data_IF_720339056128
#
_entry.id   IF_720339056128
#
_cell.length_a   1.000
_cell.length_b   1.000
_cell.length_c   1.000
_cell.angle_alpha   90.00
_cell.angle_beta   90.00
_cell.angle_gamma   90.00
#
_symmetry.space_group_name_H-M   'P 1'
#
loop_
_entity.id
_entity.type
_entity.pdbx_description
1 polymer ?
#
# COMPACT_ATOMS: atom_id res chain seq x y z
N UNK A 1 12.37 21.93 5.98
CA UNK A 1 11.43 22.92 5.77
C UNK A 1 10.36 22.21 6.89
N UNK A 2 10.33 21.16 7.58
CA UNK A 2 9.50 20.72 8.13
C UNK A 2 10.37 20.20 9.62
N UNK A 3 11.67 20.20 9.97
CA UNK A 3 12.51 19.78 11.16
C UNK A 3 12.79 21.54 12.23
N UNK A 4 12.71 22.32 11.54
CA UNK A 4 12.20 23.37 12.66
C UNK A 4 11.13 24.05 12.86
N UNK A 5 10.44 23.68 12.12
CA UNK A 5 8.66 24.10 12.11
C UNK A 5 7.42 23.84 13.24
N UNK A 6 7.07 24.40 14.08
CA UNK A 6 6.36 23.94 15.05
C UNK A 6 5.18 23.60 14.41
N UNK A 7 4.19 23.66 13.32
CA UNK A 7 3.23 23.06 12.97
C UNK A 7 3.64 21.20 12.35
N UNK A 8 5.00 21.08 12.60
CA UNK A 8 4.97 19.47 11.87
C UNK A 8 5.56 18.68 13.06
N UNK A 9 5.07 17.52 13.12
CA UNK A 9 6.18 16.71 14.05
C UNK A 9 6.68 15.94 13.95
N UNK A 10 7.91 15.09 13.71
CA UNK A 10 8.95 14.29 13.63
C UNK A 10 7.44 13.21 14.35
N UNK A 11 7.34 11.78 12.89
CA UNK A 11 6.68 10.89 13.50
C UNK A 11 7.69 9.57 13.33
N UNK A 12 8.44 9.83 12.35
CA UNK A 12 9.44 8.62 12.29
C UNK A 12 10.75 9.12 11.84
N UNK A 13 11.99 8.41 12.05
CA UNK A 13 13.26 8.28 11.38
C UNK A 13 13.77 7.38 11.24
N UNK A 14 14.05 6.99 9.63
CA UNK A 14 14.87 5.81 9.10
C UNK A 14 16.24 6.28 9.03
N UNK A 15 16.60 5.18 9.98
CA UNK A 15 17.69 4.44 10.43
C UNK A 15 18.69 4.42 8.85
N UNK A 16 18.15 3.61 8.49
CA UNK A 16 18.73 2.64 7.09
C UNK A 16 18.92 3.88 6.05
N UNK A 17 18.14 5.06 5.96
CA UNK A 17 17.46 6.08 4.88
C UNK A 17 18.24 7.62 4.98
N UNK A 18 18.38 7.30 6.09
CA UNK A 18 18.92 8.59 7.51
C UNK A 18 17.86 9.74 7.10
N UNK A 19 16.39 8.96 7.25
CA UNK A 19 15.63 10.13 6.84
C UNK A 19 14.09 10.49 7.87
N UNK A 20 14.07 11.30 7.84
CA UNK A 20 12.88 11.81 8.61
C UNK A 20 11.34 12.24 8.00
N UNK A 21 10.53 11.78 9.11
CA UNK A 21 8.99 11.71 8.65
C UNK A 21 8.35 12.88 9.31
N UNK A 22 7.57 13.69 8.99
CA UNK A 22 6.85 14.09 9.53
C UNK A 22 4.94 14.03 9.40
N UNK A 23 4.30 14.39 10.30
CA UNK A 23 3.09 15.01 10.02
C UNK A 23 2.54 16.08 10.58
N UNK A 24 1.24 16.93 10.44
CA UNK A 24 1.04 18.18 10.98
C UNK A 24 0.39 17.75 11.94
N UNK A 25 0.70 19.19 13.29
CA UNK A 25 0.45 19.00 14.78
C UNK A 25 -0.97 18.89 15.08
N UNK A 26 -1.96 20.19 13.63
CA UNK A 26 -3.06 20.23 13.55
C UNK A 26 -3.81 18.99 12.89
N UNK A 27 -4.37 17.86 13.59
CA UNK A 27 -5.45 17.19 12.94
C UNK A 27 -6.65 17.11 11.93
N UNK A 28 -6.94 18.69 12.57
CA UNK A 28 -8.35 19.09 11.79
C UNK A 28 -8.06 19.95 10.15
N UNK A 29 -6.83 20.94 10.26
CA UNK A 29 -6.68 21.88 9.35
C UNK A 29 -5.29 21.66 8.77
N UNK A 30 -4.47 21.12 9.42
CA UNK A 30 -2.88 20.75 8.92
C UNK A 30 -2.59 20.24 7.77
N UNK A 31 -3.45 19.16 6.56
CA UNK A 31 -3.30 18.62 5.42
C UNK A 31 -4.04 19.82 4.19
N UNK A 32 -3.23 20.14 3.30
CA UNK A 32 -3.86 20.08 2.18
C UNK A 32 -4.97 19.44 1.75
N UNK A 33 -6.03 20.73 0.62
CA UNK A 33 -7.25 19.34 0.17
C UNK A 33 -6.28 18.29 -0.70
N UNK A 34 -5.47 18.79 -1.20
CA UNK A 34 -4.45 17.85 -2.68
C UNK A 34 -4.32 16.86 -1.86
N UNK A 35 -4.25 16.44 -0.44
CA UNK A 35 -3.58 14.81 0.28
C UNK A 35 -4.66 14.15 0.62
N UNK A 36 -6.55 15.02 0.75
CA UNK A 36 -7.09 14.22 0.76
C UNK A 36 -7.85 13.90 -0.62
N UNK A 37 -7.88 14.55 -1.25
CA UNK A 37 -8.08 14.20 -2.98
C UNK A 37 -6.97 13.01 -3.14
N UNK A 38 -5.50 12.66 -2.76
CA UNK A 38 -5.18 11.73 -3.38
C UNK A 38 -5.32 10.86 -2.34
N UNK A 39 -6.03 10.53 -1.12
CA UNK A 39 -6.12 9.55 -0.37
C UNK A 39 -7.23 8.98 -1.04
N UNK A 40 -7.98 9.88 -1.52
CA UNK A 40 -9.11 9.58 -1.62
C UNK A 40 -9.16 8.68 -3.24
N UNK A 41 -8.48 9.30 -4.01
CA UNK A 41 -8.36 8.45 -5.24
C UNK A 41 -7.64 7.03 -5.06
N UNK A 42 -6.78 7.08 -4.05
CA UNK A 42 -5.96 5.73 -3.67
C UNK A 42 -6.90 4.52 -2.58
N UNK A 43 -8.06 5.30 -1.76
CA UNK A 43 -9.00 4.83 -1.44
C UNK A 43 -9.80 3.66 -2.10
N UNK A 44 -9.88 4.30 -3.13
CA UNK A 44 -10.73 3.87 -4.17
C UNK A 44 -10.42 2.90 -5.61
N UNK A 45 -8.85 3.18 -5.40
CA UNK A 45 -7.71 1.93 -5.70
C UNK A 45 -8.10 0.51 -4.86
N UNK A 46 -7.76 0.73 -3.66
CA UNK A 46 -7.61 0.08 -2.41
C UNK A 46 -8.96 -1.02 -2.42
N UNK A 47 -10.25 0.01 -2.54
CA UNK A 47 -11.62 -0.63 -2.81
C UNK A 47 -11.91 -1.36 -3.82
N UNK A 48 -11.19 -1.36 -4.82
CA UNK A 48 -11.08 -1.85 -6.38
C UNK A 48 -9.82 -3.12 -5.82
N UNK A 49 -9.45 -3.46 -4.67
CA UNK A 49 -8.15 -4.33 -4.56
C UNK A 49 -6.88 -4.59 -5.46
N UNK A 50 -6.52 -3.19 -6.05
CA UNK A 50 -5.41 -2.91 -7.07
C UNK A 50 -4.99 -1.40 -6.22
N UNK A 51 -3.77 -1.30 -6.73
CA UNK A 51 -3.05 -0.44 -6.70
C UNK A 51 -3.09 0.28 -8.24
N UNK A 52 -2.91 1.94 -8.14
CA UNK A 52 -3.04 2.82 -9.21
C UNK A 52 -1.77 2.01 -10.39
N UNK A 53 -0.75 1.55 -10.57
CA UNK A 53 0.45 1.20 -10.92
C UNK A 53 -0.03 -0.21 -11.73
N UNK A 54 -0.82 -0.81 -10.73
CA UNK A 54 -1.06 -2.55 -11.00
C UNK A 54 -2.14 -2.21 -12.15
N UNK A 55 -3.26 -1.38 -11.50
CA UNK A 55 -4.84 -0.69 -12.36
C UNK A 55 -4.14 -0.91 -14.19
N UNK A 56 -3.19 0.46 -14.03
CA UNK A 56 -2.50 1.01 -15.13
C UNK A 56 -1.67 -0.05 -16.05
N UNK A 57 -0.87 -1.03 -15.30
CA UNK A 57 -0.50 -2.00 -16.16
C UNK A 57 -1.23 -3.02 -16.78
N UNK A 58 -2.90 -3.36 -16.17
CA UNK A 58 -3.69 -4.47 -16.64
C UNK A 58 -4.05 -3.31 -17.71
N UNK A 59 -4.65 -1.92 -17.97
CA UNK A 59 -5.05 -1.45 -18.87
C UNK A 59 -4.11 -1.63 -20.60
N UNK A 60 -2.87 -1.52 -19.71
CA UNK A 60 -1.94 -0.76 -20.85
C UNK A 60 -1.62 -2.70 -21.69
N UNK A 61 -1.60 -3.92 -20.75
CA UNK A 61 -1.62 -5.05 -21.29
C UNK A 61 -3.10 -5.37 -22.27
N UNK A 62 -3.84 -4.96 -21.52
CA UNK A 62 -5.20 -5.21 -22.35
C UNK A 62 -5.49 -4.44 -23.64
N UNK A 63 -4.86 -3.23 -23.82
CA UNK A 63 -4.85 -2.46 -25.06
C UNK A 63 -3.70 -3.21 -26.04
N UNK A 64 -2.64 -3.65 -25.45
CA UNK A 64 -1.19 -4.35 -26.33
C UNK A 64 -1.97 -5.56 -26.89
N UNK A 65 -2.84 -6.26 -26.52
CA UNK A 65 -3.28 -7.22 -26.91
C UNK A 65 -4.54 -7.04 -27.80
N UNK A 66 -5.40 -5.63 -27.25
CA UNK A 66 -6.18 -5.27 -28.36
C UNK A 66 -5.41 -5.04 -29.92
N UNK A 67 -4.24 -4.56 -29.89
CA UNK A 67 -3.10 -3.88 -30.70
C UNK A 67 -2.64 -4.69 -31.49
N UNK A 68 -2.86 -6.29 -30.86
CA UNK A 68 -1.97 -7.54 -31.27
C UNK A 68 -2.37 -7.96 -32.63
N UNK A 69 -2.21 -8.05 -33.74
CA UNK A 69 -2.86 -8.22 -35.21
C UNK A 69 -2.30 -9.98 -35.03
N UNK A 70 -1.38 -10.57 -34.74
CA UNK A 70 -1.07 -11.55 -34.56
C UNK A 70 -1.28 -12.87 -33.77
N UNK A 71 -2.10 -12.47 -32.45
CA UNK A 71 -2.26 -13.20 -31.56
C UNK A 71 -4.20 -12.97 -31.95
N UNK A 72 -5.19 -12.58 -32.81
CA UNK A 72 -6.50 -12.28 -32.83
C UNK A 72 -7.41 -13.74 -32.29
N UNK A 73 -6.41 -15.00 -32.62
CA UNK A 73 -7.52 -16.33 -32.21
C UNK A 73 -7.33 -16.14 -30.67
N UNK A 74 -6.54 -15.43 -29.65
CA UNK A 74 -6.36 -15.69 -28.36
C UNK A 74 -6.95 -14.60 -27.72
N UNK A 75 -6.96 -13.03 -28.75
CA UNK A 75 -7.44 -12.15 -27.92
C UNK A 75 -8.42 -12.09 -26.84
N UNK A 76 -9.85 -12.86 -27.50
CA UNK A 76 -11.05 -12.44 -26.88
C UNK A 76 -10.75 -13.23 -25.25
N UNK A 77 -9.66 -14.43 -25.31
CA UNK A 77 -9.42 -14.86 -23.97
C UNK A 77 -8.47 -14.20 -22.67
N UNK A 78 -7.58 -13.43 -23.40
CA UNK A 78 -6.43 -13.00 -22.66
C UNK A 78 -6.93 -12.42 -22.44
N UNK A 79 -7.63 -11.02 -23.41
CA UNK A 79 -8.53 -10.09 -22.58
C UNK A 79 -9.80 -10.51 -21.66
N UNK A 80 -10.55 -11.34 -21.61
CA UNK A 80 -11.17 -12.34 -20.69
C UNK A 80 -10.59 -12.96 -19.20
N UNK A 81 -9.52 -13.05 -19.42
CA UNK A 81 -7.93 -13.18 -18.54
C UNK A 81 -7.95 -12.67 -17.38
N UNK A 82 -7.46 -11.33 -18.41
CA UNK A 82 -7.56 -9.69 -17.69
C UNK A 82 -8.57 -9.67 -16.70
N UNK A 83 -9.95 -9.56 -17.26
CA UNK A 83 -11.26 -8.96 -16.76
C UNK A 83 -11.47 -9.26 -15.42
N UNK A 84 -10.93 -11.29 -15.63
CA UNK A 84 -11.68 -11.87 -14.55
C UNK A 84 -10.39 -11.68 -12.90
N UNK A 85 -9.11 -11.14 -13.77
CA UNK A 85 -8.05 -10.64 -12.51
C UNK A 85 -8.46 -9.69 -11.97
N UNK A 86 -9.23 -8.77 -12.53
CA UNK A 86 -9.49 -7.66 -12.00
C UNK A 86 -10.47 -7.45 -11.21
N UNK A 87 -11.76 -8.83 -11.70
CA UNK A 87 -13.04 -9.40 -11.18
C UNK A 87 -12.86 -9.47 -9.77
N UNK A 88 -11.78 -10.26 -9.84
CA UNK A 88 -10.88 -11.44 -8.77
C UNK A 88 -10.62 -10.07 -7.62
N UNK A 89 -9.94 -9.24 -7.92
CA UNK A 89 -8.92 -8.44 -6.95
C UNK A 89 -10.27 -7.22 -6.63
N UNK A 90 -11.56 -6.88 -7.20
CA UNK A 90 -12.31 -6.28 -7.27
C UNK A 90 -13.40 -7.18 -5.88
N UNK A 91 -13.32 -8.14 -5.80
CA UNK A 91 -13.97 -9.15 -4.96
C UNK A 91 -13.22 -9.30 -3.52
N UNK A 92 -11.84 -9.51 -3.33
CA UNK A 92 -11.30 -9.73 -2.38
C UNK A 92 -9.98 -8.83 -2.28
N UNK A 93 -10.35 -7.46 -2.58
CA UNK A 93 -9.12 -6.62 -1.51
C UNK A 93 -8.23 -6.45 -0.65
N UNK A 94 -6.88 -7.23 -0.90
CA UNK A 94 -6.33 -7.70 -0.11
C UNK A 94 -4.88 -7.03 -0.97
N UNK A 95 -4.14 -5.80 -0.85
CA UNK A 95 -3.43 -5.21 -1.51
C UNK A 95 -2.26 -4.16 -0.45
N UNK A 96 -1.74 -5.02 0.33
CA UNK A 96 -0.54 -4.56 1.77
C UNK A 96 -0.35 -3.03 1.00
N UNK A 97 0.00 -3.39 -0.64
CA UNK A 97 0.55 -2.10 -1.34
C UNK A 97 -0.16 -0.99 -1.22
N UNK A 98 -1.70 -0.90 -1.32
CA UNK A 98 -2.12 0.26 -1.15
C UNK A 98 -2.07 0.92 0.33
N UNK A 99 -2.40 0.28 1.58
CA UNK A 99 -1.75 0.53 2.81
C UNK A 99 -0.54 1.23 2.86
N UNK A 100 0.64 0.63 2.71
CA UNK A 100 2.20 1.52 2.34
C UNK A 100 1.52 3.02 1.73
N UNK A 101 1.20 2.82 0.49
CA UNK A 101 1.06 3.60 -0.37
C UNK A 101 0.43 5.11 0.69
N UNK A 102 -0.92 4.78 1.26
CA UNK A 102 -1.94 5.62 2.10
C UNK A 102 -1.06 5.57 3.28
N UNK A 103 0.03 5.29 4.03
CA UNK A 103 1.10 5.71 4.34
C UNK A 103 1.92 6.71 4.78
N UNK A 104 2.93 6.38 3.29
CA UNK A 104 3.07 7.48 2.30
C UNK A 104 2.72 8.77 1.88
N UNK A 105 1.42 8.46 1.51
CA UNK A 105 0.81 9.92 1.15
C UNK A 105 0.39 10.58 2.86
N UNK A 106 0.17 10.27 3.67
CA UNK A 106 0.10 11.08 5.11
C UNK A 106 1.28 11.62 5.50
N UNK A 107 2.41 10.97 5.14
CA UNK A 107 3.62 11.46 5.65
C UNK A 107 4.44 12.58 4.72
N UNK A 108 5.37 13.34 5.08
CA UNK A 108 5.88 14.20 4.81
C UNK A 108 7.42 13.97 5.22
N UNK A 109 8.33 13.89 4.24
CA UNK A 109 9.59 13.78 3.98
C UNK A 109 10.26 15.28 3.85
N UNK A 110 11.18 15.40 4.55
CA UNK A 110 12.12 17.08 3.80
C UNK A 110 12.52 17.37 2.28
N UNK A 111 11.43 18.55 1.83
CA UNK A 111 11.94 18.89 0.61
C UNK A 111 10.35 18.91 -0.25
N UNK A 112 9.42 18.07 0.59
CA UNK A 112 8.16 17.97 0.13
C UNK A 112 7.28 19.71 -0.21
N UNK A 113 7.03 19.60 -1.06
CA UNK A 113 5.65 21.14 -0.90
C UNK A 113 4.62 20.64 0.17
N UNK A 114 4.23 21.30 1.37
CA UNK A 114 2.87 20.80 1.94
C UNK A 114 1.84 20.99 1.28
N UNK A 115 1.83 22.13 0.32
CA UNK A 115 0.17 22.37 -0.51
C UNK A 115 0.08 21.62 -1.45
N UNK A 116 1.23 20.55 -2.06
CA UNK A 116 0.65 19.98 -3.14
C UNK A 116 1.03 18.60 -2.53
N UNK A 117 0.98 17.09 -3.75
CA UNK A 117 1.17 16.36 -3.31
C UNK A 117 1.80 15.37 -4.64
N UNK A 118 3.03 15.08 -5.06
CA UNK A 118 3.43 14.55 -6.18
C UNK A 118 3.56 13.61 -5.70
N UNK A 119 3.11 12.70 -6.93
CA UNK A 119 3.47 10.97 -6.71
C UNK A 119 5.09 10.32 -6.82
N UNK A 120 5.64 11.00 -6.96
CA UNK A 120 7.30 10.89 -7.27
C UNK A 120 7.31 11.11 -5.79
N UNK A 121 7.31 11.57 -4.97
CA UNK A 121 7.43 11.61 -3.47
C UNK A 121 6.92 10.28 -2.86
N UNK A 122 5.67 10.07 -3.10
CA UNK A 122 4.79 8.93 -2.81
C UNK A 122 5.51 7.71 -3.12
N UNK A 123 6.39 7.43 -4.17
CA UNK A 123 6.51 6.10 -4.78
C UNK A 123 8.02 6.13 -4.62
N UNK A 124 8.82 6.91 -4.28
CA UNK A 124 10.20 7.30 -3.54
C UNK A 124 10.06 6.70 -2.21
N UNK A 125 8.66 7.31 -1.09
CA UNK A 125 8.72 6.54 0.49
C UNK A 125 8.78 5.17 0.32
N UNK A 126 8.00 4.88 -0.68
CA UNK A 126 7.18 3.73 -0.82
C UNK A 126 8.16 2.78 -1.08
N UNK A 127 9.49 2.88 -2.23
CA UNK A 127 10.63 2.26 -2.66
C UNK A 127 11.53 2.27 -1.30
N UNK A 128 11.84 3.41 -0.51
CA UNK A 128 12.75 3.31 0.90
C UNK A 128 12.03 2.09 1.94
N UNK A 129 10.79 2.29 1.64
CA UNK A 129 9.73 0.49 2.76
C UNK A 129 10.13 -0.45 2.27
N UNK A 130 9.80 -0.31 0.79
CA UNK A 130 9.97 -1.84 0.43
C UNK A 130 10.99 -2.56 -0.13
N UNK A 131 12.47 -1.43 -0.70
CA UNK A 131 13.49 -1.91 -1.71
C UNK A 131 13.32 -1.75 -2.84
N UNK A 132 14.16 -0.89 -3.48
CA UNK A 132 13.89 -0.99 -5.39
C UNK A 132 15.67 -1.38 -5.71
N UNK A 133 15.52 -2.56 -6.21
CA UNK A 133 16.92 -3.11 -6.25
C UNK A 133 17.35 -2.65 -7.93
N UNK A 134 16.24 -1.69 -8.85
CA UNK A 134 16.64 -1.04 -10.38
C UNK A 134 17.56 0.54 -10.13
N UNK A 135 16.99 0.78 -8.60
CA UNK A 135 17.36 2.22 -7.98
C UNK A 135 18.71 2.18 -6.74
N UNK A 136 18.78 0.67 -6.43
CA UNK A 136 19.69 0.41 -5.61
C UNK A 136 19.23 1.13 -3.94
N UNK A 137 17.74 1.30 -3.77
CA UNK A 137 17.63 1.52 -2.53
C UNK A 137 16.86 0.30 -1.91
N UNK A 138 17.99 0.14 -0.46
CA UNK A 138 17.38 -1.00 0.57
C UNK A 138 16.51 -1.28 0.75
N UNK A 139 15.39 -1.97 1.27
CA UNK A 139 14.29 -2.51 2.22
C UNK A 139 14.84 -1.65 3.50
N UNK A 140 13.66 -0.75 4.43
CA UNK A 140 13.58 -0.38 5.42
C UNK A 140 12.43 -1.46 5.82
N UNK A 141 12.21 -2.46 6.88
CA UNK A 141 11.47 -3.08 7.53
C UNK A 141 10.64 -2.57 8.28
N UNK A 142 11.11 -1.62 9.21
CA UNK A 142 10.59 -0.58 10.69
C UNK A 142 9.80 0.73 9.73
N UNK A 143 10.17 0.92 8.57
CA UNK A 143 9.62 1.88 7.93
C UNK A 143 8.25 1.56 7.35
N UNK A 144 8.31 0.06 6.57
CA UNK A 144 7.78 -0.33 6.04
C UNK A 144 6.34 -0.89 6.81
N UNK A 145 6.40 -1.60 8.51
CA UNK A 145 5.93 -1.38 9.19
C UNK A 145 5.12 -0.25 9.35
N UNK A 146 5.68 0.54 9.88
CA UNK A 146 5.37 2.23 9.95
C UNK A 146 4.20 2.84 9.31
N UNK A 147 4.62 2.74 7.65
CA UNK A 147 3.81 3.09 6.95
C UNK A 147 2.16 2.30 6.48
N UNK A 148 2.57 0.67 7.06
CA UNK A 148 1.22 -0.17 7.16
C UNK A 148 0.04 0.17 8.74
N UNK A 149 1.07 0.56 9.59
CA UNK A 149 0.39 0.64 10.52
C UNK A 149 -0.32 2.13 10.95
N UNK A 150 0.00 3.12 9.96
CA UNK A 150 -0.71 4.46 9.28
C UNK A 150 -1.38 4.13 8.38
N UNK A 151 -1.50 3.63 7.45
CA UNK A 151 -1.91 3.42 6.14
C UNK A 151 -3.49 2.87 6.20
N UNK A 152 -3.50 1.29 6.83
CA UNK A 152 -4.13 0.50 6.91
C UNK A 152 -5.95 1.11 8.10
N UNK A 153 -5.47 1.87 8.91
CA UNK A 153 -6.58 2.75 9.78
C UNK A 153 -7.29 3.49 8.21
N UNK A 154 -6.53 4.55 7.26
CA UNK A 154 -6.88 5.28 6.80
C UNK A 154 -7.31 4.91 5.36
N UNK A 155 -7.63 3.45 5.48
CA UNK A 155 -8.29 3.15 4.00
C UNK A 155 -9.53 2.37 4.19
N UNK A 156 -10.43 3.08 4.53
CA UNK A 156 -12.02 2.08 5.27
C UNK A 156 -12.17 1.09 4.33
N UNK A 157 -11.82 0.70 3.04
CA UNK A 157 -12.19 -0.33 2.31
C UNK A 157 -11.58 -1.35 2.86
N UNK A 158 -10.53 -1.10 3.62
CA UNK A 158 -9.71 -2.28 4.09
C UNK A 158 -9.93 -2.43 6.18
N UNK A 159 -10.55 -1.70 7.03
CA UNK A 159 -10.69 -1.67 8.13
C UNK A 159 -12.09 -2.63 8.15
N UNK A 160 -13.00 -2.68 7.13
CA UNK A 160 -14.13 -3.37 7.49
C UNK A 160 -13.56 -4.99 7.63
N UNK A 161 -12.50 -5.15 6.51
CA UNK A 161 -12.07 -6.50 6.39
C UNK A 161 -11.42 -6.91 7.51
N UNK A 162 -10.44 -6.19 8.27
CA UNK A 162 -9.72 -5.94 9.40
C UNK A 162 -10.51 -6.18 10.75
N UNK A 163 -11.48 -5.69 10.84
CA UNK A 163 -12.39 -5.73 11.98
C UNK A 163 -12.90 -6.77 11.99
N UNK A 164 -13.08 -7.62 10.83
CA UNK A 164 -13.18 -9.48 10.81
C UNK A 164 -12.47 -10.24 11.44
N UNK A 165 -11.12 -9.36 11.65
CA UNK A 165 -9.69 -10.40 11.82
C UNK A 165 -9.66 -10.00 13.27
N UNK A 166 -10.55 -9.19 13.89
CA UNK A 166 -10.08 -8.79 15.40
C UNK A 166 -10.53 -9.36 16.41
N UNK A 167 -11.05 -10.15 15.76
CA UNK A 167 -11.57 -11.60 16.89
C UNK A 167 -10.33 -12.74 17.12
N UNK A 168 -9.76 -12.09 18.08
CA UNK A 168 -8.50 -12.65 18.95
C UNK A 168 -9.23 -14.28 19.05
N UNK A 169 -10.22 -14.51 19.62
CA UNK A 169 -10.08 -15.80 19.56
C UNK A 169 -10.13 -17.00 18.54
N UNK A 170 -10.63 -16.71 16.95
CA UNK A 170 -10.11 -17.10 16.15
C UNK A 170 -8.67 -17.16 15.64
N UNK A 171 -8.16 -16.48 15.70
CA UNK A 171 -6.54 -16.37 15.80
C UNK A 171 -5.85 -17.74 17.09
N UNK A 172 -5.90 -17.43 17.85
CA UNK A 172 -5.96 -18.74 19.15
C UNK A 172 -6.18 -19.95 18.66
N UNK A 173 -7.64 -20.08 18.44
CA UNK A 173 -7.79 -21.12 17.77
C UNK A 173 -7.24 -21.98 16.07
N UNK A 174 -6.64 -21.05 15.41
CA UNK A 174 -5.95 -21.49 14.16
C UNK A 174 -4.19 -21.86 14.78
N UNK A 175 -4.15 -20.69 15.75
CA UNK A 175 -2.23 -21.36 16.12
C UNK A 175 -2.66 -23.02 16.77
N UNK A 176 -3.81 -22.85 17.87
CA UNK A 176 -3.66 -24.37 18.57
C UNK A 176 -4.13 -26.13 17.55
N UNK A 177 -5.12 -25.34 16.17
CA UNK A 177 -5.06 -26.21 15.14
C UNK A 177 -3.96 -26.00 14.29
N UNK A 178 -3.03 -26.10 13.92
CA UNK A 178 -1.89 -25.58 13.24
C UNK A 178 -0.34 -26.40 14.27
N UNK A 179 -0.37 -26.07 15.41
CA UNK A 179 0.37 -26.73 16.26
C UNK A 179 0.04 -28.17 16.51
N UNK A 180 -1.57 -28.35 16.32
CA UNK A 180 -1.77 -29.96 16.90
C UNK A 180 -1.61 -30.86 15.33
N UNK A 181 -1.47 -30.34 14.26
CA UNK A 181 -0.88 -30.46 13.07
C UNK A 181 0.64 -30.94 12.69
N UNK A 182 1.39 -30.14 14.18
CA UNK A 182 2.84 -30.48 13.48
C UNK A 182 3.37 -31.82 14.39
N UNK A 183 4.10 -32.72 13.47
CA UNK A 183 4.55 -33.82 13.70
C UNK A 183 4.94 -33.89 14.85
N UNK A 184 4.95 -34.34 16.31
CA UNK A 184 5.44 -33.97 17.18
C UNK A 184 6.74 -35.04 17.66
N UNK A 185 8.00 -34.55 18.03
CA UNK A 185 9.05 -35.38 17.86
C UNK A 185 8.76 -36.39 18.85
N UNK A 186 9.21 -37.62 18.18
CA UNK A 186 9.12 -39.37 18.53
C UNK A 186 9.96 -39.11 19.98
N UNK A 187 9.15 -39.10 21.17
CA UNK A 187 9.80 -39.50 22.45
C UNK A 187 11.14 -40.65 22.14
N UNK A 188 12.09 -40.69 22.70
CA UNK A 188 13.34 -41.44 22.22
C UNK A 188 13.07 -41.35 24.31
#
# INVERSE_FOLDING_TARGET
MFANNPKYKEVFYSQVHNARFYMPEDIATGYHLSRYVAAGAQNIYAGAGATKDLLDSMMDKMLECCNDEKNLKTLRTDIATLANNIKYRLRYPVDEDCGLRMGAIYCFAEGEDPDTTEDYHTRRKVAMAKGDATQNIPADPELYAFFLSIGIPYTPAWSELSATLTNTNYFSQRLEALNALQPQPSSR
#
